data_IF_420379292667
#
_entry.id   IF_420379292667
#
_cell.length_a   1.000
_cell.length_b   1.000
_cell.length_c   1.000
_cell.angle_alpha   90.00
_cell.angle_beta   90.00
_cell.angle_gamma   90.00
#
_symmetry.space_group_name_H-M   'P 1'
#
loop_
_entity.id
_entity.type
_entity.pdbx_description
1 polymer ?
#
# COMPACT_ATOMS: atom_id res chain seq x y z
N UNK A 1 28.07 2.94 26.82
CA UNK A 1 27.30 2.29 26.19
C UNK A 1 25.73 2.88 26.11
N UNK A 2 25.35 3.54 24.78
CA UNK A 2 24.14 4.07 24.59
C UNK A 2 23.09 3.05 24.83
N UNK A 3 21.93 3.49 25.95
CA UNK A 3 21.29 2.60 26.63
C UNK A 3 20.47 1.86 24.88
N UNK A 4 20.19 0.62 24.84
CA UNK A 4 19.43 0.28 23.43
C UNK A 4 18.25 0.92 23.43
N UNK A 5 17.74 0.97 24.51
CA UNK A 5 15.71 1.13 23.99
C UNK A 5 15.67 2.74 24.08
N UNK A 6 16.63 3.41 24.73
CA UNK A 6 16.45 5.21 24.23
C UNK A 6 16.64 5.23 22.53
N UNK A 7 17.92 4.53 22.17
CA UNK A 7 18.64 4.85 20.97
C UNK A 7 17.26 3.95 20.01
N UNK A 8 16.15 2.74 20.27
CA UNK A 8 15.33 2.28 19.55
C UNK A 8 13.87 3.27 19.29
N UNK A 9 13.80 4.30 21.13
CA UNK A 9 12.62 5.29 20.74
C UNK A 9 13.27 6.30 19.96
N UNK A 10 14.39 6.88 20.12
CA UNK A 10 14.82 7.91 19.25
C UNK A 10 14.55 7.76 18.03
N UNK A 11 15.25 6.88 17.73
CA UNK A 11 15.10 6.14 16.14
C UNK A 11 14.01 5.48 15.76
N UNK A 12 12.62 5.15 16.14
CA UNK A 12 11.78 4.18 15.72
C UNK A 12 10.22 4.51 16.09
N UNK A 13 10.42 5.87 16.75
CA UNK A 13 9.34 6.41 17.64
C UNK A 13 8.76 6.92 16.00
N UNK A 14 6.82 7.48 16.58
CA UNK A 14 6.07 8.02 15.42
C UNK A 14 6.96 9.13 14.83
N UNK A 15 7.76 10.27 15.48
CA UNK A 15 8.57 11.31 15.13
C UNK A 15 9.76 11.15 15.48
N UNK A 16 10.43 9.94 15.59
CA UNK A 16 11.53 9.43 15.64
C UNK A 16 12.32 9.88 14.20
N UNK A 17 13.81 9.44 14.14
CA UNK A 17 14.79 9.97 13.21
C UNK A 17 14.75 9.25 11.62
N UNK A 18 14.07 8.05 11.84
CA UNK A 18 13.70 7.16 10.37
C UNK A 18 12.73 8.17 9.94
N UNK A 19 11.32 8.10 11.10
CA UNK A 19 10.16 9.09 10.46
C UNK A 19 10.40 10.64 10.05
N UNK A 20 11.47 10.76 10.25
CA UNK A 20 12.09 12.44 9.50
C UNK A 20 12.69 12.42 8.30
N UNK A 21 13.89 11.52 8.47
CA UNK A 21 14.17 11.09 7.10
C UNK A 21 13.37 10.99 6.17
N UNK A 22 12.78 9.86 6.16
CA UNK A 22 11.71 9.91 5.25
C UNK A 22 10.55 11.22 4.66
N UNK A 23 10.33 11.71 5.90
CA UNK A 23 9.46 12.90 5.73
C UNK A 23 9.95 13.84 4.72
N UNK A 24 11.62 14.11 4.76
CA UNK A 24 12.37 14.83 3.89
C UNK A 24 12.49 14.27 2.81
N UNK A 25 12.48 12.86 2.45
CA UNK A 25 13.10 12.45 1.05
C UNK A 25 12.03 11.62 0.56
N UNK A 26 10.92 10.41 0.78
CA UNK A 26 9.72 10.25 0.33
C UNK A 26 9.26 10.64 -0.12
N UNK A 27 8.64 11.04 -1.43
CA UNK A 27 6.99 11.90 -1.71
C UNK A 27 5.67 11.34 -1.10
N UNK A 28 5.02 11.76 -1.17
CA UNK A 28 3.33 11.67 -0.69
C UNK A 28 2.74 10.76 -1.89
N UNK A 29 1.91 9.69 -1.16
CA UNK A 29 1.60 8.69 -1.86
C UNK A 29 0.76 9.04 -3.31
N UNK A 30 0.34 9.92 -3.72
CA UNK A 30 -0.17 10.96 -4.78
C UNK A 30 0.92 10.78 -5.70
N UNK A 31 2.06 11.27 -5.03
CA UNK A 31 3.14 11.90 -5.85
C UNK A 31 3.81 10.57 -6.28
N UNK A 32 4.07 9.88 -5.67
CA UNK A 32 4.46 8.45 -6.06
C UNK A 32 3.34 7.44 -7.15
N UNK A 33 2.54 7.35 -6.85
CA UNK A 33 1.65 7.17 -7.62
C UNK A 33 1.73 7.51 -8.93
N UNK A 34 1.59 9.49 -8.88
CA UNK A 34 1.79 9.74 -10.13
C UNK A 34 3.23 9.83 -11.13
N UNK A 35 4.09 9.48 -10.12
CA UNK A 35 5.50 9.06 -10.76
C UNK A 35 5.21 7.83 -11.48
N UNK A 36 4.78 6.59 -10.62
CA UNK A 36 4.33 5.45 -11.18
C UNK A 36 3.66 5.35 -12.61
N UNK A 37 2.66 6.24 -12.50
CA UNK A 37 1.66 6.05 -13.91
C UNK A 37 2.69 6.93 -14.95
N UNK A 38 3.58 7.91 -15.03
CA UNK A 38 4.48 8.41 -15.88
C UNK A 38 5.27 6.95 -16.76
N UNK A 39 5.99 6.55 -15.62
CA UNK A 39 6.90 5.46 -15.72
C UNK A 39 5.60 4.04 -16.86
N UNK A 40 4.90 3.76 -16.26
CA UNK A 40 4.14 2.95 -16.78
C UNK A 40 3.41 3.34 -17.95
N UNK A 41 3.20 4.62 -18.45
CA UNK A 41 2.59 5.40 -19.82
C UNK A 41 3.90 5.50 -21.00
N UNK A 42 4.82 5.71 -20.37
CA UNK A 42 6.39 5.68 -20.74
C UNK A 42 6.39 4.03 -21.26
N UNK A 43 6.77 3.20 -20.56
CA UNK A 43 6.59 1.57 -21.04
C UNK A 43 5.57 1.45 -22.32
N UNK A 44 4.51 1.43 -22.12
CA UNK A 44 3.30 0.89 -22.60
C UNK A 44 2.63 1.73 -23.67
N UNK A 45 2.76 2.97 -23.29
CA UNK A 45 2.19 4.36 -24.39
C UNK A 45 2.89 5.45 -25.00
N UNK A 46 4.00 4.74 -24.65
CA UNK A 46 5.18 6.09 -25.63
C UNK A 46 4.96 7.67 -24.54
N UNK A 47 4.96 7.40 -23.61
CA UNK A 47 4.37 8.57 -22.52
C UNK A 47 3.18 9.16 -22.75
N UNK A 48 2.41 8.66 -23.38
CA UNK A 48 0.78 9.48 -23.40
C UNK A 48 0.08 8.70 -22.24
N UNK A 49 -0.95 9.85 -21.88
CA UNK A 49 -1.62 8.68 -20.98
C UNK A 49 -3.06 8.26 -21.97
N UNK A 50 -3.40 6.49 -21.60
CA UNK A 50 -3.86 5.16 -22.30
C UNK A 50 -6.05 6.28 -22.15
N UNK A 51 -6.26 5.83 -23.33
CA UNK A 51 -8.10 6.45 -23.46
C UNK A 51 -8.38 5.38 -21.87
N UNK A 52 -9.51 5.33 -21.93
CA UNK A 52 -11.08 4.68 -21.22
C UNK A 52 -10.64 3.46 -21.91
N UNK A 53 -10.89 3.10 -23.29
CA UNK A 53 -11.22 1.99 -23.85
C UNK A 53 -9.78 1.15 -23.74
N UNK A 54 -9.09 1.64 -23.93
CA UNK A 54 -7.54 1.07 -23.61
C UNK A 54 -7.44 0.57 -22.85
N UNK A 55 -7.84 1.42 -21.56
CA UNK A 55 -7.69 1.27 -19.88
C UNK A 55 -8.69 -0.15 -19.99
N UNK A 56 -9.50 -0.40 -20.52
CA UNK A 56 -10.75 -1.44 -20.11
C UNK A 56 -10.34 -2.44 -20.54
N UNK A 57 -9.69 -2.30 -22.22
CA UNK A 57 -8.71 -3.76 -22.63
C UNK A 57 -7.91 -4.51 -21.54
N UNK A 58 -7.15 -3.74 -20.81
CA UNK A 58 -5.57 -3.99 -20.02
C UNK A 58 -6.17 -3.86 -18.73
N UNK A 59 -7.11 -3.96 -18.14
CA UNK A 59 -7.36 -3.20 -17.01
C UNK A 59 -7.01 -3.96 -15.77
N UNK A 60 -6.23 -5.29 -15.65
CA UNK A 60 -5.65 -5.80 -14.48
C UNK A 60 -3.75 -5.64 -14.84
N UNK A 61 -3.68 -5.79 -15.74
CA UNK A 61 -1.95 -5.56 -16.47
C UNK A 61 -1.77 -4.24 -16.01
N UNK A 62 -2.55 -2.63 -16.26
CA UNK A 62 -2.58 -1.42 -15.93
C UNK A 62 -2.16 -1.33 -14.26
N UNK A 63 -3.66 -2.12 -13.96
CA UNK A 63 -3.18 -2.16 -12.53
C UNK A 63 -2.39 -2.46 -11.74
N UNK A 64 -1.89 -3.71 -12.12
CA UNK A 64 -0.55 -4.45 -11.53
C UNK A 64 0.57 -3.64 -11.84
N UNK A 65 0.62 -3.33 -12.99
CA UNK A 65 2.43 -2.47 -13.22
C UNK A 65 1.89 -1.63 -12.16
N UNK A 66 1.05 -0.60 -12.31
CA UNK A 66 1.28 0.72 -11.47
C UNK A 66 1.17 0.16 -10.09
N UNK A 67 0.95 -0.38 -9.20
CA UNK A 67 1.40 -0.74 -8.01
C UNK A 67 3.12 -1.17 -8.25
N UNK A 68 2.90 -2.53 -8.90
CA UNK A 68 4.25 -2.54 -8.65
C UNK A 68 5.50 -1.82 -9.36
N UNK A 69 5.41 -0.95 -9.85
CA UNK A 69 5.98 0.46 -10.39
C UNK A 69 6.33 1.13 -9.27
N UNK A 70 5.30 1.52 -8.52
CA UNK A 70 5.19 2.50 -7.44
C UNK A 70 5.91 1.88 -6.45
N UNK A 71 5.70 0.42 -6.07
CA UNK A 71 6.77 -0.05 -4.93
C UNK A 71 8.45 -0.37 -5.47
N UNK A 72 8.65 -0.48 -7.03
CA UNK A 72 9.96 0.21 -7.45
C UNK A 72 10.49 1.63 -7.42
N UNK A 73 9.57 2.66 -7.46
CA UNK A 73 9.86 3.57 -7.51
C UNK A 73 10.05 3.97 -6.00
N UNK A 74 8.97 3.72 -4.76
CA UNK A 74 9.83 3.97 -3.47
C UNK A 74 11.13 3.22 -2.92
N UNK A 75 11.14 1.98 -3.46
CA UNK A 75 12.57 1.25 -3.07
C UNK A 75 13.52 2.00 -3.60
N UNK A 76 13.68 2.87 -4.82
CA UNK A 76 14.60 3.92 -5.20
C UNK A 76 14.58 5.45 -3.88
N UNK A 77 13.19 5.57 -3.58
CA UNK A 77 13.78 6.60 -2.82
C UNK A 77 13.97 6.11 -1.08
N UNK A 78 13.41 4.64 -1.02
CA UNK A 78 14.58 4.09 0.79
C UNK A 78 15.82 4.21 -0.03
N UNK A 79 16.33 3.52 -1.14
CA UNK A 79 17.75 3.86 -1.02
C UNK A 79 18.37 5.04 -0.83
N UNK A 80 17.88 6.47 -1.40
CA UNK A 80 18.31 7.73 -1.35
C UNK A 80 18.05 8.03 0.18
N UNK A 81 16.76 7.67 0.91
CA UNK A 81 17.12 7.79 2.25
C UNK A 81 18.33 6.83 3.20
N UNK A 82 18.41 6.00 2.38
CA UNK A 82 19.91 5.08 3.14
C UNK A 82 20.93 5.99 2.72
N UNK A 83 21.46 6.63 1.43
CA UNK A 83 22.58 7.71 1.35
C UNK A 83 22.55 8.60 2.14
N UNK A 84 21.43 9.37 1.95
CA UNK A 84 21.20 10.45 2.92
C UNK A 84 20.79 10.45 4.43
N UNK A 85 20.78 9.67 5.08
CA UNK A 85 20.63 9.49 6.21
C UNK A 85 21.79 9.87 7.10
N UNK A 86 22.85 9.61 7.19
CA UNK A 86 24.34 9.82 7.55
C UNK A 86 24.36 11.52 7.80
N UNK A 87 23.95 12.55 6.40
CA UNK A 87 24.15 13.87 6.04
C UNK A 87 23.09 14.56 6.93
N UNK A 88 21.89 14.06 6.86
CA UNK A 88 20.83 14.43 7.89
C UNK A 88 21.00 14.43 8.95
N UNK A 89 21.13 13.42 9.73
CA UNK A 89 21.61 13.31 11.06
C UNK A 89 22.59 13.50 11.55
N UNK A 90 23.67 14.11 11.12
CA UNK A 90 25.20 14.93 11.39
C UNK A 90 24.60 17.08 11.33
N UNK A 91 23.54 16.83 10.50
CA UNK A 91 22.96 18.01 10.31
C UNK A 91 23.02 19.20 11.82
N UNK A 92 23.29 20.07 11.92
CA UNK A 92 22.54 21.33 12.88
C UNK A 92 21.05 20.53 13.42
N UNK A 93 20.18 20.58 12.53
CA UNK A 93 18.99 20.19 13.20
C UNK A 93 18.84 18.41 13.79
N UNK A 94 18.68 17.64 12.69
CA UNK A 94 19.89 16.37 13.34
C UNK A 94 20.26 15.84 14.39
N UNK A 95 21.29 16.52 15.18
CA UNK A 95 22.17 16.75 16.01
C UNK A 95 21.19 16.80 17.30
N UNK A 96 20.47 18.33 16.57
CA UNK A 96 19.48 18.36 18.04
C UNK A 96 18.50 17.65 18.27
N UNK A 97 18.13 16.99 17.17
CA UNK A 97 16.98 16.43 17.62
C UNK A 97 17.24 14.98 17.78
N UNK A 98 18.30 14.36 17.17
CA UNK A 98 18.25 12.94 17.38
C UNK A 98 20.22 12.77 17.70
N UNK A 99 20.46 13.18 19.25
CA UNK A 99 21.34 13.27 19.96
C UNK A 99 22.43 11.78 19.56
N UNK A 100 21.22 10.84 20.25
CA UNK A 100 21.99 9.66 20.44
C UNK A 100 22.61 9.07 18.86
N UNK A 101 21.58 9.33 18.31
CA UNK A 101 22.45 8.32 16.68
C UNK A 101 23.50 9.82 16.19
N UNK A 102 22.78 10.74 16.54
CA UNK A 102 24.63 11.34 16.15
C UNK A 102 25.59 11.15 16.86
N UNK A 103 25.13 10.61 18.25
CA UNK A 103 26.65 10.79 19.00
C UNK A 103 27.20 9.47 18.37
N UNK A 104 26.77 8.24 17.90
CA UNK A 104 27.23 7.02 17.27
C UNK A 104 27.57 7.16 16.07
N UNK A 105 27.03 8.35 15.05
CA UNK A 105 27.76 8.58 13.79
C UNK A 105 28.89 9.30 14.23
N UNK A 106 29.35 10.12 14.99
CA UNK A 106 30.11 11.23 15.17
C UNK A 106 31.42 10.17 15.56
N UNK A 107 30.97 9.17 16.79
CA UNK A 107 32.43 8.06 17.46
C UNK A 107 32.43 6.93 15.86
N UNK A 108 31.79 7.00 14.87
CA UNK A 108 32.57 6.21 13.76
C UNK A 108 33.18 7.40 12.89
N UNK A 109 33.10 8.71 12.72
CA UNK A 109 34.10 9.89 11.94
C UNK A 109 35.34 9.77 13.11
N UNK A 110 35.38 10.14 14.07
CA UNK A 110 35.88 10.24 15.25
C UNK A 110 37.76 8.85 14.81
N UNK A 111 36.83 7.40 14.90
CA UNK A 111 37.59 6.24 14.42
C UNK A 111 38.12 6.55 12.92
N UNK A 112 37.75 7.13 11.48
CA UNK A 112 37.98 7.29 10.65
C UNK A 112 39.13 8.00 10.34
N UNK A 113 39.42 9.28 11.71
CA UNK A 113 40.29 9.70 11.58
C UNK A 113 41.81 9.24 12.79
N UNK A 114 41.33 8.63 13.42
CA UNK A 114 42.86 7.56 14.08
C UNK A 114 43.21 6.95 13.24
N UNK A 115 44.63 7.66 13.23
CA UNK A 115 45.72 7.19 12.23
C UNK A 115 46.45 6.19 13.14
N UNK A 116 46.33 6.18 14.81
CA UNK A 116 47.09 5.27 15.89
C UNK A 116 46.66 3.98 15.66
N UNK A 117 45.43 3.36 14.56
CA UNK A 117 44.68 1.98 14.60
C UNK A 117 45.12 2.00 13.34
N UNK A 118 45.15 0.38 13.23
CA UNK A 118 45.57 -0.51 11.94
C UNK A 118 44.08 -0.47 11.27
N UNK A 119 44.00 -0.30 10.11
CA UNK A 119 42.95 -0.53 8.84
C UNK A 119 42.16 -1.21 9.41
N UNK A 120 41.82 -2.01 10.10
CA UNK A 120 40.82 -3.59 10.01
C UNK A 120 40.26 -3.10 11.69
N UNK A 121 41.44 -2.75 12.65
CA UNK A 121 40.85 -2.24 13.74
C UNK A 121 39.41 -1.22 13.57
N UNK A 122 39.83 -0.09 12.81
CA UNK A 122 39.00 0.91 12.23
C UNK A 122 38.27 0.71 11.60
N UNK A 123 38.10 -0.31 10.82
CA UNK A 123 36.71 -1.15 10.26
C UNK A 123 36.11 -1.79 11.37
N UNK A 124 36.71 -2.22 11.94
CA UNK A 124 35.74 -3.47 12.91
C UNK A 124 35.25 -2.48 14.04
N UNK A 125 35.70 -1.37 14.28
CA UNK A 125 35.29 0.02 15.40
C UNK A 125 34.30 0.43 14.87
N UNK A 126 34.37 0.95 13.62
CA UNK A 126 32.80 1.46 12.73
C UNK A 126 32.05 0.70 12.44
N UNK A 127 31.95 -0.41 12.39
CA UNK A 127 30.98 -1.52 12.06
C UNK A 127 30.48 -1.53 13.40
N UNK A 128 30.97 -1.61 14.68
CA UNK A 128 30.47 -1.54 16.17
C UNK A 128 29.49 -0.22 16.54
N UNK A 129 30.15 0.90 15.92
CA UNK A 129 28.80 2.34 16.02
C UNK A 129 27.72 2.04 15.31
N UNK A 130 27.80 1.53 13.21
CA UNK A 130 26.87 1.92 12.56
C UNK A 130 26.38 0.55 12.52
N UNK A 131 26.27 -0.37 12.92
CA UNK A 131 25.34 -1.52 12.94
C UNK A 131 24.09 -1.60 13.66
N UNK A 132 24.11 -0.78 15.51
CA UNK A 132 23.12 -0.63 15.53
C UNK A 132 22.19 0.23 15.05
N UNK A 133 22.62 1.21 14.41
CA UNK A 133 21.95 2.96 13.24
C UNK A 133 21.36 1.92 12.25
N UNK A 134 21.68 1.11 11.65
CA UNK A 134 21.59 0.90 10.22
C UNK A 134 20.60 -0.47 10.40
N UNK A 135 21.01 -1.17 11.69
CA UNK A 135 20.03 -2.48 11.97
C UNK A 135 18.22 -1.83 12.41
N UNK A 136 18.26 -0.37 12.90
CA UNK A 136 17.13 0.20 13.80
C UNK A 136 16.84 1.09 12.50
N UNK A 137 17.23 1.82 11.43
CA UNK A 137 16.87 2.10 10.29
C UNK A 137 16.11 1.28 9.84
N UNK A 138 16.99 0.45 8.85
CA UNK A 138 16.32 -0.67 7.87
C UNK A 138 15.36 -1.59 8.37
N UNK A 139 15.13 -1.90 9.99
CA UNK A 139 13.73 -2.29 10.81
C UNK A 139 12.79 -1.56 10.47
N UNK A 140 12.88 -0.01 10.86
CA UNK A 140 11.88 1.11 10.16
C UNK A 140 11.01 1.43 9.09
N UNK A 141 12.08 1.13 8.02
CA UNK A 141 11.97 1.44 6.51
C UNK A 141 10.73 0.04 5.80
N UNK A 142 11.06 -1.15 6.49
CA UNK A 142 10.78 -2.12 6.74
C UNK A 142 9.04 -2.28 6.89
N UNK A 143 8.63 -1.65 8.19
CA UNK A 143 7.45 -1.40 8.77
C UNK A 143 6.69 -0.23 8.02
N UNK A 144 7.32 0.48 7.27
CA UNK A 144 7.13 1.84 6.54
C UNK A 144 6.15 1.56 5.53
N UNK A 145 7.43 0.41 4.47
CA UNK A 145 6.57 -0.40 3.26
C UNK A 145 5.00 -1.27 3.81
N UNK A 146 4.94 -1.45 4.63
CA UNK A 146 3.90 -2.37 4.92
C UNK A 146 2.24 -1.32 5.12
N UNK A 147 2.80 -0.04 5.97
CA UNK A 147 1.42 0.78 6.27
C UNK A 147 1.13 1.95 4.55
N UNK A 148 2.00 1.55 3.50
CA UNK A 148 2.20 2.55 2.18
C UNK A 148 1.08 1.45 1.15
N UNK A 149 1.38 0.32 1.26
CA UNK A 149 0.75 -0.98 0.24
C UNK A 149 -0.53 -0.80 0.26
N UNK A 150 -1.17 -0.48 1.43
CA UNK A 150 -2.96 -0.69 1.41
C UNK A 150 -3.48 0.85 0.78
N UNK A 151 -2.28 1.84 0.73
CA UNK A 151 -3.12 3.50 0.43
C UNK A 151 -2.41 3.09 -1.00
N UNK A 152 -1.42 2.85 -1.46
CA UNK A 152 -1.28 2.53 -3.48
C UNK A 152 -1.98 2.24 -3.74
N UNK A 153 -2.52 0.69 -3.60
CA UNK A 153 -3.92 0.34 -4.23
C UNK A 153 -5.18 0.70 -4.19
N UNK A 154 -5.09 1.55 -2.88
CA UNK A 154 -6.39 2.76 -3.15
C UNK A 154 -6.47 3.62 -3.68
N UNK A 155 -5.39 4.27 -4.13
CA UNK A 155 -5.18 5.60 -4.78
C UNK A 155 -5.34 4.68 -6.64
N UNK A 156 -4.41 3.60 -6.95
CA UNK A 156 -4.62 3.40 -7.85
C UNK A 156 -5.99 2.78 -8.69
N UNK A 157 -6.46 2.56 -7.60
CA UNK A 157 -7.93 1.61 -7.59
C UNK A 157 -9.11 3.29 -8.31
N UNK A 158 -8.88 4.41 -7.29
CA UNK A 158 -9.64 5.38 -7.59
C UNK A 158 -9.29 6.02 -8.90
N UNK A 159 -7.98 5.90 -9.32
CA UNK A 159 -7.72 6.37 -10.66
C UNK A 159 -8.29 5.79 -11.58
N UNK A 160 -8.47 4.56 -11.67
CA UNK A 160 -8.93 3.83 -12.58
C UNK A 160 -10.41 3.75 -12.77
N UNK A 161 -11.43 3.65 -11.42
CA UNK A 161 -12.45 4.03 -11.41
C UNK A 161 -12.66 5.02 -11.98
N UNK A 162 -12.28 6.20 -12.04
CA UNK A 162 -12.33 7.62 -12.43
C UNK A 162 -11.97 7.91 -13.67
N UNK A 163 -10.95 7.29 -14.51
CA UNK A 163 -10.83 7.39 -16.07
C UNK A 163 -12.21 6.27 -16.46
N UNK A 164 -12.78 5.34 -15.95
CA UNK A 164 -13.51 4.59 -16.33
C UNK A 164 -14.81 5.10 -16.21
N UNK A 165 -15.04 6.19 -15.76
CA UNK A 165 -16.47 7.05 -15.81
C UNK A 165 -17.55 6.98 -14.31
N UNK A 166 -16.72 5.86 -13.62
CA UNK A 166 -17.73 5.97 -11.95
C UNK A 166 -17.19 7.28 -11.12
N UNK A 167 -16.72 7.99 -11.83
CA UNK A 167 -16.55 9.55 -11.16
C UNK A 167 -18.11 10.00 -10.73
N UNK A 168 -17.57 10.83 -9.52
CA UNK A 168 -19.06 10.94 -8.75
C UNK A 168 -20.35 9.49 -8.30
N UNK A 169 -19.73 8.30 -8.37
CA UNK A 169 -20.85 7.26 -8.44
C UNK A 169 -19.79 6.09 -7.28
N UNK A 170 -18.98 6.98 -6.23
CA UNK A 170 -18.57 6.45 -4.96
C UNK A 170 -18.07 7.86 -4.11
N UNK A 171 -18.01 7.11 -2.91
CA UNK A 171 -17.49 7.89 -1.90
C UNK A 171 -16.27 6.99 -1.18
N UNK A 172 -14.98 7.79 -0.87
CA UNK A 172 -14.08 7.10 -0.18
C UNK A 172 -13.79 7.12 1.39
N UNK A 173 -13.36 6.00 1.56
CA UNK A 173 -13.24 6.07 3.48
C UNK A 173 -14.59 6.86 4.36
N UNK A 174 -15.47 5.85 3.91
CA UNK A 174 -16.78 6.59 4.72
C UNK A 174 -16.46 5.17 6.07
N UNK A 175 -17.76 5.87 6.89
CA UNK A 175 -17.19 5.26 8.10
C UNK A 175 -19.08 5.00 8.23
N UNK A 176 -19.27 4.14 7.99
CA UNK A 176 -20.56 2.48 8.01
C UNK A 176 -20.84 2.07 9.37
N UNK A 177 -20.48 0.85 9.83
CA UNK A 177 -20.25 0.42 11.08
C UNK A 177 -18.56 0.39 11.61
N UNK A 178 -17.83 -0.04 10.26
CA UNK A 178 -16.79 0.47 10.41
C UNK A 178 -16.00 1.20 9.16
N UNK A 179 -14.99 1.37 9.03
CA UNK A 179 -13.94 2.42 7.88
C UNK A 179 -14.22 1.37 6.65
N UNK A 180 -14.61 1.88 5.23
CA UNK A 180 -14.73 1.18 4.29
C UNK A 180 -13.86 2.23 3.54
N UNK A 181 -13.06 1.04 2.51
CA UNK A 181 -12.38 1.93 1.48
C UNK A 181 -12.97 2.88 -0.18
N UNK A 182 -14.08 2.08 -0.19
CA UNK A 182 -14.72 2.23 -1.25
C UNK A 182 -16.31 1.92 -0.72
N UNK A 183 -17.57 2.59 -1.05
CA UNK A 183 -19.15 2.72 -1.13
C UNK A 183 -19.61 3.44 -2.34
N UNK A 184 -20.04 2.16 -2.99
CA UNK A 184 -20.81 2.78 -4.32
C UNK A 184 -22.30 2.46 -3.67
N UNK A 185 -23.44 3.51 -4.39
CA UNK A 185 -22.94 4.85 -5.11
C UNK A 185 -22.46 5.92 -3.91
N UNK A 186 -22.87 6.28 -2.64
CA UNK A 186 -22.71 6.98 -2.16
C UNK A 186 -23.45 6.37 -0.47
N UNK A 187 -23.09 7.64 0.47
CA UNK A 187 -23.53 6.93 1.94
C UNK A 187 -25.38 7.38 1.53
N UNK A 188 -25.70 8.15 0.68
CA UNK A 188 -27.02 8.45 1.03
C UNK A 188 -27.82 7.46 0.44
N UNK A 189 -27.34 6.88 -0.82
CA UNK A 189 -27.92 5.38 -1.29
C UNK A 189 -27.98 4.59 -0.19
N UNK A 190 -26.56 4.41 0.50
CA UNK A 190 -26.65 3.23 1.46
C UNK A 190 -27.61 3.01 2.45
N UNK A 191 -28.16 4.55 2.94
CA UNK A 191 -28.66 5.08 3.87
C UNK A 191 -30.63 4.38 3.86
N UNK A 192 -30.10 4.57 2.14
CA UNK A 192 -32.02 4.02 1.52
C UNK A 192 -32.07 2.84 1.19
N UNK A 193 -30.95 2.15 0.42
CA UNK A 193 -31.24 1.21 0.59
C UNK A 193 -30.25 -0.16 0.09
N UNK A 194 -29.60 -0.24 1.19
CA UNK A 194 -28.06 -0.65 1.39
C UNK A 194 -27.91 -2.06 0.85
N UNK A 195 -29.15 -3.37 0.23
CA UNK A 195 -28.73 -4.05 -0.54
C UNK A 195 -28.93 -3.69 -2.34
N UNK A 196 -28.55 -2.82 -2.46
CA UNK A 196 -28.18 -2.33 -3.91
C UNK A 196 -27.32 -1.74 -3.77
N UNK A 197 -26.49 -1.17 -2.83
CA UNK A 197 -25.13 -0.82 -2.64
C UNK A 197 -24.05 -1.99 -2.57
N UNK A 198 -22.82 -1.73 -3.07
CA UNK A 198 -21.82 -2.53 -2.79
C UNK A 198 -20.44 -1.92 -1.82
N UNK A 199 -19.82 -2.31 -1.21
CA UNK A 199 -18.69 -1.86 -0.21
C UNK A 199 -17.34 -2.71 -1.28
N UNK A 200 -16.63 -2.21 -1.44
CA UNK A 200 -15.00 -2.14 -2.32
C UNK A 200 -14.11 -2.10 -1.25
N UNK A 201 -13.02 -3.00 -0.48
CA UNK A 201 -12.40 -3.52 0.32
C UNK A 201 -10.99 -3.67 -0.29
N UNK A 202 -9.84 -3.12 -0.31
CA UNK A 202 -8.69 -3.05 -0.94
C UNK A 202 -7.48 -3.34 0.32
N UNK A 203 -6.91 -4.38 0.39
CA UNK A 203 -5.81 -4.96 1.11
C UNK A 203 -4.79 -5.64 -0.09
N UNK A 204 -3.50 -5.32 0.18
CA UNK A 204 -2.08 -5.72 -0.02
C UNK A 204 -2.34 -7.70 -0.19
N UNK A 205 -2.64 -7.76 1.02
CA UNK A 205 -2.50 -9.17 1.62
C UNK A 205 -3.87 -9.69 2.49
N UNK A 206 -4.02 -11.17 2.37
CA UNK A 206 -5.36 -11.57 3.09
C UNK A 206 -5.12 -11.35 4.64
N UNK A 207 -3.77 -11.90 4.96
CA UNK A 207 -2.92 -13.15 6.01
C UNK A 207 -4.53 -13.01 7.04
N UNK A 208 -4.82 -12.68 8.64
CA UNK A 208 -5.80 -12.83 9.05
C UNK A 208 -6.83 -11.51 8.75
N UNK A 209 -6.77 -10.76 8.43
CA UNK A 209 -7.32 -9.29 8.46
C UNK A 209 -8.67 -9.44 7.72
N UNK A 210 -8.89 -9.91 6.81
CA UNK A 210 -10.38 -10.58 6.24
C UNK A 210 -11.23 -11.08 7.58
N UNK A 211 -10.59 -11.05 8.67
CA UNK A 211 -11.94 -11.10 9.60
C UNK A 211 -12.24 -10.00 10.24
N UNK A 212 -11.69 -9.19 10.08
CA UNK A 212 -11.62 -7.68 10.51
C UNK A 212 -12.67 -7.50 9.88
N UNK A 213 -12.75 -7.44 8.44
CA UNK A 213 -13.81 -6.93 7.45
C UNK A 213 -15.08 -7.31 7.82
N UNK A 214 -14.88 -8.74 8.51
CA UNK A 214 -16.28 -8.96 8.87
C UNK A 214 -17.08 -8.22 10.49
N UNK A 215 -16.23 -8.33 11.39
CA UNK A 215 -16.10 -7.76 12.67
C UNK A 215 -16.59 -6.26 12.48
N UNK A 216 -16.03 -5.44 11.90
CA UNK A 216 -16.48 -3.90 11.13
C UNK A 216 -17.51 -3.15 10.45
N UNK A 217 -17.56 -4.38 9.87
CA UNK A 217 -18.83 -3.89 8.78
C UNK A 217 -19.93 -4.37 9.79
N UNK A 218 -20.10 -5.50 10.51
CA UNK A 218 -21.38 -6.22 11.11
C UNK A 218 -22.15 -6.42 10.03
N UNK A 219 -21.11 -7.46 8.90
CA UNK A 219 -22.15 -7.92 7.89
C UNK A 219 -23.37 -8.72 8.31
N UNK A 220 -24.60 -8.44 8.68
CA UNK A 220 -25.67 -9.62 8.36
C UNK A 220 -26.69 -9.23 7.25
N UNK A 221 -26.75 -10.17 6.61
CA UNK A 221 -27.29 -10.89 5.97
C UNK A 221 -27.88 -9.79 4.42
N UNK A 222 -26.85 -9.87 3.16
CA UNK A 222 -27.94 -9.36 2.31
C UNK A 222 -26.90 -8.34 1.26
N UNK A 223 -25.82 -8.00 2.22
CA UNK A 223 -24.81 -7.06 1.39
C UNK A 223 -23.76 -7.71 0.38
N UNK A 224 -23.45 -6.69 -0.37
CA UNK A 224 -22.52 -7.40 -1.58
C UNK A 224 -21.19 -6.80 -1.23
N UNK A 225 -20.24 -7.67 -0.78
CA UNK A 225 -18.76 -6.94 -0.70
C UNK A 225 -17.65 -7.87 -1.36
N UNK A 226 -16.96 -6.54 -2.03
CA UNK A 226 -16.18 -6.76 -2.86
C UNK A 226 -14.33 -6.74 -1.61
N UNK A 227 -13.46 -8.08 -2.00
CA UNK A 227 -12.34 -7.44 -1.23
C UNK A 227 -11.57 -7.85 -2.39
N UNK A 228 -11.22 -6.65 -2.61
CA UNK A 228 -9.59 -6.64 -3.72
C UNK A 228 -8.07 -6.98 -3.12
N UNK A 229 -7.60 -8.56 -3.56
CA UNK A 229 -6.07 -8.30 -3.01
C UNK A 229 -5.05 -8.11 -3.99
N UNK A 230 -4.54 -7.32 -3.94
CA UNK A 230 -3.09 -7.14 -4.86
C UNK A 230 -2.25 -8.16 -5.05
N UNK A 231 -2.01 -9.24 -4.32
CA UNK A 231 -0.49 -9.93 -4.48
C UNK A 231 -0.25 -10.29 -5.43
N UNK A 232 0.86 -10.60 -5.98
CA UNK A 232 1.83 -11.40 -7.18
C UNK A 232 1.43 -12.59 -6.73
N UNK A 233 1.50 -13.51 -7.97
CA UNK A 233 1.12 -14.87 -7.95
C UNK A 233 2.11 -15.43 -6.62
N UNK A 234 3.38 -15.45 -6.60
CA UNK A 234 4.32 -16.22 -5.31
C UNK A 234 3.71 -15.65 -3.94
N UNK A 235 3.18 -14.79 -4.05
CA UNK A 235 2.91 -14.34 -2.81
C UNK A 235 1.60 -15.02 -2.18
N UNK A 236 0.72 -14.54 -3.36
CA UNK A 236 -0.78 -15.01 -3.35
C UNK A 236 -1.01 -16.66 -3.21
N UNK A 237 -0.12 -17.39 -3.65
CA UNK A 237 -0.13 -18.85 -3.55
C UNK A 237 -0.26 -19.46 -2.32
N UNK A 238 0.71 -18.74 -1.01
CA UNK A 238 1.14 -18.87 0.00
C UNK A 238 -0.13 -18.22 1.47
N UNK A 239 -0.63 -17.29 0.85
CA UNK A 239 -1.65 -16.32 1.75
C UNK A 239 -3.42 -16.71 1.41
N UNK A 240 -3.36 -17.26 0.14
CA UNK A 240 -4.68 -17.25 -0.46
C UNK A 240 -4.67 -19.06 -0.43
N UNK A 241 -4.79 -19.53 0.59
CA UNK A 241 -5.59 -21.18 1.04
C UNK A 241 -6.71 -21.66 0.45
N UNK A 242 -6.91 -22.81 0.05
CA UNK A 242 -8.36 -23.03 -0.43
C UNK A 242 -9.60 -22.70 0.89
N UNK A 243 -8.90 -22.80 2.04
CA UNK A 243 -10.18 -23.15 3.20
C UNK A 243 -10.05 -21.89 3.58
N UNK A 244 -8.99 -20.58 3.42
CA UNK A 244 -9.06 -19.49 3.94
C UNK A 244 -10.71 -18.12 2.95
N UNK A 245 -10.35 -18.87 1.30
CA UNK A 245 -11.11 -19.19 0.11
C UNK A 245 -12.84 -19.69 0.74
N UNK A 246 -12.58 -20.86 1.28
CA UNK A 246 -13.88 -21.27 1.46
C UNK A 246 -14.95 -20.50 2.41
N UNK A 247 -13.71 -20.29 3.88
CA UNK A 247 -14.43 -19.04 4.75
C UNK A 247 -14.85 -17.97 4.09
N UNK A 248 -13.65 -17.34 3.65
CA UNK A 248 -14.72 -15.91 3.06
C UNK A 248 -15.87 -16.40 2.22
N UNK A 249 -16.03 -17.26 1.18
CA UNK A 249 -17.64 -17.49 0.62
C UNK A 249 -18.67 -17.61 1.48
N UNK A 250 -18.47 -18.25 2.67
CA UNK A 250 -19.46 -18.21 4.04
C UNK A 250 -20.06 -17.11 4.29
N UNK A 251 -19.16 -16.15 4.20
CA UNK A 251 -19.69 -14.69 4.35
C UNK A 251 -19.86 -14.03 3.26
N UNK A 252 -20.17 -14.52 2.30
CA UNK A 252 -21.16 -13.69 1.52
C UNK A 252 -19.91 -12.65 0.58
N UNK A 253 -18.59 -12.63 1.06
CA UNK A 253 -17.39 -12.19 0.11
C UNK A 253 -17.32 -12.32 -1.63
N UNK A 254 -17.00 -11.54 -1.95
CA UNK A 254 -16.28 -12.06 -3.29
C UNK A 254 -14.73 -11.03 -3.10
N UNK A 255 -14.22 -12.30 -3.52
CA UNK A 255 -12.42 -11.74 -3.06
C UNK A 255 -12.38 -11.45 -4.81
N UNK A 256 -11.61 -10.22 -5.18
CA UNK A 256 -10.75 -9.79 -6.26
C UNK A 256 -9.35 -10.10 -6.10
N UNK A 257 -8.89 -10.87 -7.18
CA UNK A 257 -7.88 -11.22 -7.31
C UNK A 257 -6.94 -10.61 -8.68
N UNK A 258 -5.92 -10.54 -8.91
CA UNK A 258 -5.34 -10.40 -9.75
C UNK A 258 -5.10 -11.77 -11.28
N UNK A 259 -5.59 -11.24 -12.44
CA UNK A 259 -6.55 -12.03 -13.37
C UNK A 259 -5.49 -13.58 -13.07
N UNK A 260 -4.17 -13.37 -13.57
CA UNK A 260 -2.82 -14.99 -13.45
C UNK A 260 -3.11 -15.52 -12.09
N UNK A 261 -3.40 -14.45 -10.63
CA UNK A 261 -3.96 -15.47 -9.27
C UNK A 261 -5.06 -16.09 -9.77
N UNK A 262 -6.31 -15.75 -10.35
CA UNK A 262 -7.26 -16.12 -10.36
C UNK A 262 -6.85 -17.15 -11.46
N UNK A 263 -6.60 -17.35 -12.62
CA UNK A 263 -6.58 -18.45 -13.59
C UNK A 263 -5.04 -20.07 -12.95
N UNK A 264 -4.35 -18.84 -12.14
CA UNK A 264 -3.59 -20.03 -11.52
C UNK A 264 -3.57 -20.84 -10.43
N UNK A 265 -4.74 -20.55 -9.66
CA UNK A 265 -5.36 -21.04 -8.09
C UNK A 265 -6.76 -21.59 -7.86
N UNK A 266 -7.42 -20.93 -8.80
CA UNK A 266 -8.75 -20.46 -8.69
C UNK A 266 -9.46 -20.61 -10.27
N UNK A 267 -9.40 -21.30 -10.94
CA UNK A 267 -10.06 -21.15 -11.62
C UNK A 267 -11.89 -21.51 -12.48
N UNK A 268 -12.39 -22.61 -11.29
CA UNK A 268 -13.18 -22.78 -11.25
C UNK A 268 -14.10 -21.83 -10.22
N UNK A 269 -13.80 -21.07 -9.61
CA UNK A 269 -14.04 -20.71 -7.88
C UNK A 269 -15.21 -18.97 -8.67
N UNK A 270 -16.35 -19.32 -8.20
CA UNK A 270 -17.31 -18.14 -8.70
C UNK A 270 -17.14 -17.20 -7.59
N UNK A 271 -16.64 -17.11 -6.29
CA UNK A 271 -16.66 -16.55 -5.36
C UNK A 271 -15.21 -15.66 -5.60
N UNK A 272 -14.24 -16.27 -6.72
CA UNK A 272 -12.95 -15.69 -6.98
C UNK A 272 -13.07 -14.75 -8.07
N UNK A 273 -12.85 -13.49 -8.40
CA UNK A 273 -12.78 -13.14 -9.52
C UNK A 273 -11.44 -12.63 -10.22
N UNK A 274 -11.07 -12.50 -11.23
CA UNK A 274 -10.22 -12.12 -11.47
C UNK A 274 -10.50 -10.49 -11.76
N UNK A 275 -9.42 -9.69 -11.36
CA UNK A 275 -9.55 -7.98 -11.64
C UNK A 275 -10.51 -7.76 -13.25
N UNK A 276 -10.16 -8.26 -14.21
CA UNK A 276 -10.73 -8.01 -15.39
C UNK A 276 -11.86 -7.98 -15.22
N UNK A 277 -12.28 -9.38 -14.75
CA UNK A 277 -13.82 -9.49 -14.80
C UNK A 277 -14.65 -8.70 -13.42
N UNK A 278 -14.31 -8.33 -12.69
CA UNK A 278 -14.72 -6.93 -11.99
C UNK A 278 -14.51 -6.24 -12.25
N UNK A 279 -13.75 -5.40 -12.74
CA UNK A 279 -14.19 -4.00 -13.24
C UNK A 279 -15.50 -3.73 -15.01
N UNK A 280 -14.82 -4.98 -15.57
CA UNK A 280 -15.32 -4.84 -16.87
C UNK A 280 -17.00 -6.14 -17.14
N UNK A 281 -17.43 -6.67 -16.16
CA UNK A 281 -18.65 -7.20 -16.06
C UNK A 281 -19.40 -7.39 -14.27
N UNK A 282 -18.61 -7.21 -13.31
CA UNK A 282 -19.54 -7.19 -12.10
C UNK A 282 -19.78 -5.79 -11.56
N UNK A 283 -18.65 -4.95 -11.53
CA UNK A 283 -18.96 -3.38 -11.63
C UNK A 283 -20.15 -2.77 -12.23
N UNK A 284 -19.78 -3.14 -13.84
CA UNK A 284 -21.28 -2.30 -14.74
C UNK A 284 -22.82 -2.85 -14.46
N UNK A 285 -22.97 -4.49 -13.34
CA UNK A 285 -24.24 -4.58 -13.51
C UNK A 285 -24.55 -4.10 -11.96
N UNK A 286 -23.83 -4.05 -11.14
CA UNK A 286 -24.19 -3.41 -9.84
C UNK A 286 -24.57 -2.05 -10.17
N UNK A 287 -23.92 -1.32 -11.31
CA UNK A 287 -24.14 -0.13 -11.54
C UNK A 287 -25.77 0.21 -11.80
N UNK A 288 -26.12 -0.81 -12.78
CA UNK A 288 -27.53 -0.43 -13.21
C UNK A 288 -28.79 -0.90 -12.02
N UNK A 289 -28.30 -1.40 -11.13
CA UNK A 289 -29.10 -1.89 -9.78
C UNK A 289 -28.95 -0.32 -8.95
N UNK A 290 -27.99 0.44 -8.48
CA UNK A 290 -28.00 1.24 -7.64
C UNK A 290 -28.22 2.77 -8.63
N UNK A 291 -27.80 2.89 -9.73
CA UNK A 291 -28.52 3.70 -10.94
C UNK A 291 -29.64 4.43 -10.41
N UNK A 292 -31.35 3.76 -10.36
CA UNK A 292 -32.33 4.23 -10.02
C UNK A 292 -31.81 4.99 -8.04
N UNK A 293 -31.41 4.39 -7.52
CA UNK A 293 -31.26 5.26 -5.87
C UNK A 293 -30.51 6.49 -6.57
N UNK A 294 -29.86 6.92 -7.31
CA UNK A 294 -29.05 8.15 -7.80
C UNK A 294 -30.18 9.16 -8.39
N UNK A 295 -30.91 8.60 -9.15
CA UNK A 295 -31.87 9.65 -10.08
C UNK A 295 -32.80 9.76 -9.56
N UNK A 296 -33.66 9.13 -8.58
CA UNK A 296 -34.75 9.47 -7.80
C UNK A 296 -34.08 10.70 -6.61
N UNK A 297 -33.28 11.71 -6.77
CA UNK A 297 -32.51 12.59 -6.05
C UNK A 297 -32.56 13.49 -7.29
N UNK A 298 -33.29 13.82 -8.71
CA UNK A 298 -32.95 15.03 -9.99
C UNK A 298 -34.62 15.47 -9.59
#
# INVERSE_FOLDING_TARGET
MVEWRELKEEMQSQRGLVAWVRGQIIPTGTELASQARKRVWKRYWQGREPTPVEIEKRVDELFCSLLDTEYEVYLEYEEICAQKALELVLSDEGVRRFPRAAKLLQSALDTVADTQKSTIQRLNEIAVYLRPFYRLFEQSLAQGRMGRAGGSAQIHLEYLLNQLGYDGEFETQQVLNGKVDFLFPSRKAWDKDKQRCIIVSVKRSLRERYKQVFEELGITGGLTVYLVITQPVDEARKDLTSDKVENIKKQNIYLVVRDSVKQQYFPGEQRVLGFTQFITQELPLRRQLWKPLMEEEK
#
